data_IF_592375973129
#
_entry.id   IF_592375973129
#
_cell.length_a   1.000
_cell.length_b   1.000
_cell.length_c   1.000
_cell.angle_alpha   90.00
_cell.angle_beta   90.00
_cell.angle_gamma   90.00
#
_symmetry.space_group_name_H-M   'P 1'
#
loop_
_entity.id
_entity.type
_entity.pdbx_description
1 polymer ?
#
# COMPACT_ATOMS: atom_id res chain seq x y z
N UNK A 1 -12.74 3.10 12.37
CA UNK A 1 -11.55 2.61 12.08
C UNK A 1 -10.75 3.24 11.62
N UNK A 2 -9.39 3.78 11.55
CA UNK A 2 -8.44 4.67 10.54
C UNK A 2 -8.46 3.75 9.63
N UNK A 3 -8.94 4.26 8.39
CA UNK A 3 -8.95 3.91 6.94
C UNK A 3 -7.31 4.34 6.37
N UNK A 4 -6.52 5.23 6.75
CA UNK A 4 -5.65 5.96 6.02
C UNK A 4 -4.58 4.64 5.69
N UNK A 5 -4.02 5.29 4.36
CA UNK A 5 -3.47 4.27 3.74
C UNK A 5 -1.80 5.00 4.07
N UNK A 6 -1.31 5.13 5.33
CA UNK A 6 -0.30 5.20 6.27
C UNK A 6 1.35 5.07 5.36
N UNK A 7 1.69 3.86 4.72
CA UNK A 7 2.67 3.04 3.75
C UNK A 7 2.50 4.17 2.86
N UNK A 8 1.53 4.77 1.69
CA UNK A 8 1.54 5.37 1.08
C UNK A 8 2.18 6.65 1.08
N UNK A 9 1.16 7.17 2.36
CA UNK A 9 1.97 8.45 2.94
C UNK A 9 3.15 8.76 3.13
N UNK A 10 3.35 7.72 4.06
CA UNK A 10 5.03 7.77 4.40
C UNK A 10 6.49 7.86 2.94
N UNK A 11 5.72 6.82 2.18
CA UNK A 11 6.48 6.61 0.84
C UNK A 11 6.85 8.31 0.60
N UNK A 12 5.68 8.99 -0.10
CA UNK A 12 5.59 10.01 -0.65
C UNK A 12 6.46 10.69 0.10
N UNK A 13 6.02 11.32 1.33
CA UNK A 13 6.93 11.96 2.25
C UNK A 13 8.43 11.89 2.34
N UNK A 14 8.76 11.06 2.41
CA UNK A 14 10.25 10.10 2.08
C UNK A 14 10.56 10.39 1.01
N UNK A 15 10.20 10.60 -0.21
CA UNK A 15 10.44 10.97 -1.60
C UNK A 15 10.33 12.45 -1.34
N UNK A 16 10.02 13.19 -0.69
CA UNK A 16 9.76 14.73 -0.20
C UNK A 16 9.06 15.25 -1.43
N UNK A 17 7.57 14.19 -1.54
CA UNK A 17 7.17 14.98 -2.91
C UNK A 17 5.79 15.65 -2.17
N UNK A 18 5.27 16.37 -2.64
CA UNK A 18 3.77 17.17 -2.21
C UNK A 18 2.68 15.95 -3.46
N UNK A 19 1.32 15.99 -2.28
CA UNK A 19 0.34 15.37 -3.14
C UNK A 19 0.37 15.71 -4.62
N UNK A 20 0.54 16.97 -5.59
CA UNK A 20 0.18 17.22 -6.54
C UNK A 20 1.23 16.79 -7.10
N UNK A 21 2.63 16.93 -7.01
CA UNK A 21 3.54 16.32 -7.50
C UNK A 21 3.74 15.38 -7.93
N UNK A 22 3.37 14.31 -6.95
CA UNK A 22 2.97 12.86 -6.91
C UNK A 22 1.87 12.57 -7.99
N UNK A 23 1.41 13.23 -8.18
CA UNK A 23 -0.28 13.18 -8.84
C UNK A 23 0.58 13.66 -10.50
N UNK A 24 1.28 14.28 -10.34
CA UNK A 24 1.36 14.59 -11.79
C UNK A 24 2.10 13.70 -12.35
N UNK A 25 3.53 13.22 -11.26
CA UNK A 25 4.92 12.15 -11.82
C UNK A 25 4.03 10.52 -12.65
N UNK A 26 2.57 10.15 -11.77
CA UNK A 26 1.54 9.34 -11.87
C UNK A 26 0.64 9.33 -13.31
N UNK A 27 0.04 10.82 -13.36
CA UNK A 27 -0.60 10.86 -14.12
C UNK A 27 -2.04 10.80 -13.26
N UNK A 28 -2.41 11.07 -12.20
CA UNK A 28 -3.28 11.19 -11.21
C UNK A 28 -3.33 12.76 -10.93
N UNK A 29 -4.53 13.22 -10.53
CA UNK A 29 -5.40 14.90 -9.75
C UNK A 29 -4.74 14.23 -8.20
N UNK A 30 -4.05 15.76 -7.40
CA UNK A 30 -3.78 15.77 -6.60
C UNK A 30 -4.74 15.29 -5.45
N UNK A 31 -6.00 15.79 -6.04
CA UNK A 31 -7.33 15.39 -5.47
C UNK A 31 -7.65 13.37 -5.20
N UNK A 32 -6.66 13.22 -6.20
CA UNK A 32 -6.69 11.14 -5.84
C UNK A 32 -5.68 10.76 -4.68
N UNK A 33 -4.43 11.37 -4.86
CA UNK A 33 -3.70 11.16 -4.35
C UNK A 33 -4.02 11.38 -2.93
N UNK A 34 -4.90 12.76 -2.60
CA UNK A 34 -5.68 12.66 -1.37
C UNK A 34 -6.28 11.48 -1.00
N UNK A 35 -7.49 11.09 -1.66
CA UNK A 35 -8.36 10.40 -1.33
C UNK A 35 -7.60 8.42 -0.77
N UNK A 36 -6.67 8.55 -1.54
CA UNK A 36 -5.45 7.23 -1.82
C UNK A 36 -5.15 7.57 0.00
N UNK A 37 -4.47 8.55 0.14
CA UNK A 37 -3.94 8.52 1.65
C UNK A 37 -5.28 8.60 2.94
N UNK A 38 -6.13 8.94 2.57
CA UNK A 38 -6.96 9.09 3.46
C UNK A 38 -7.50 7.64 2.97
N UNK A 39 -7.74 6.82 2.62
CA UNK A 39 -8.19 5.60 2.00
C UNK A 39 -9.84 5.56 1.88
N UNK A 40 -10.01 6.81 1.29
CA UNK A 40 -11.68 6.74 0.67
C UNK A 40 -11.66 6.40 -0.56
N UNK A 41 -10.43 6.58 -1.11
CA UNK A 41 -10.41 5.47 -2.63
C UNK A 41 -9.37 4.50 -3.07
N UNK A 42 -9.56 3.48 -3.49
CA UNK A 42 -9.08 2.67 -3.93
C UNK A 42 -8.58 3.01 -5.37
N UNK A 43 -6.76 3.03 -5.64
CA UNK A 43 -6.91 3.32 -7.09
C UNK A 43 -6.84 2.43 -8.19
N UNK A 44 -7.62 2.49 -9.16
CA UNK A 44 -7.47 1.42 -10.68
C UNK A 44 -5.76 0.80 -10.55
N UNK A 45 -5.91 -0.42 -11.23
CA UNK A 45 -5.02 -1.46 -11.53
C UNK A 45 -3.80 -0.83 -12.19
N UNK A 46 -3.93 0.26 -13.11
CA UNK A 46 -3.14 1.05 -13.68
C UNK A 46 -2.34 1.51 -12.84
N UNK A 47 -2.68 2.14 -11.99
CA UNK A 47 -2.37 3.89 -11.39
C UNK A 47 -1.76 3.01 -10.26
N UNK A 48 -1.95 1.33 -9.72
CA UNK A 48 -1.52 0.70 -8.12
C UNK A 48 0.01 0.61 -9.31
N UNK A 49 0.02 0.33 -10.55
CA UNK A 49 1.45 -0.02 -11.06
C UNK A 49 2.32 0.88 -10.94
N UNK A 50 1.89 2.08 -11.76
CA UNK A 50 2.31 3.48 -11.94
C UNK A 50 3.11 3.97 -10.33
N UNK A 51 2.42 3.71 -9.61
CA UNK A 51 2.63 4.26 -7.94
C UNK A 51 3.92 3.26 -7.20
N UNK A 52 3.46 1.87 -7.43
CA UNK A 52 4.58 0.39 -7.01
C UNK A 52 5.89 1.24 -7.69
N UNK A 53 5.77 1.03 -9.16
CA UNK A 53 7.08 1.46 -9.83
C UNK A 53 8.08 2.55 -9.37
N UNK A 54 6.77 4.06 -9.41
CA UNK A 54 7.19 5.23 -8.91
C UNK A 54 8.00 4.91 -7.98
N UNK A 55 7.81 4.38 -6.91
CA UNK A 55 8.46 4.12 -5.37
C UNK A 55 9.54 2.71 -5.58
N UNK A 56 9.84 2.18 -6.52
CA UNK A 56 10.54 1.18 -6.64
C UNK A 56 9.78 -0.21 -5.60
N UNK A 57 8.64 -0.01 -5.23
CA UNK A 57 8.07 -1.43 -4.17
C UNK A 57 7.35 -2.03 -5.40
N UNK A 58 6.84 -3.21 -4.72
CA UNK A 58 5.51 -3.52 -5.18
C UNK A 58 4.14 -3.41 -4.64
N UNK A 59 3.49 -3.84 -5.91
CA UNK A 59 1.99 -3.37 -5.94
C UNK A 59 1.48 -4.23 -4.52
N UNK A 60 2.00 -5.16 -4.57
CA UNK A 60 1.61 -6.20 -3.04
C UNK A 60 1.66 -5.39 -1.53
N UNK A 61 2.87 -5.45 -2.04
CA UNK A 61 3.11 -4.37 -0.67
C UNK A 61 3.06 -3.10 -0.08
N UNK A 62 2.38 -2.32 -0.98
CA UNK A 62 2.36 -0.99 -0.84
C UNK A 62 1.14 -0.91 -0.94
N UNK A 63 -0.51 -1.87 -1.14
CA UNK A 63 -1.47 -2.07 -1.29
C UNK A 63 -2.62 -3.21 -0.32
N UNK A 64 -1.68 -3.91 -0.59
CA UNK A 64 -2.39 -5.25 -0.16
C UNK A 64 -1.49 -6.42 1.17
N UNK A 65 -0.50 -6.22 1.70
CA UNK A 65 0.49 -6.73 2.45
C UNK A 65 -0.38 -6.99 3.83
N UNK A 66 -1.20 -5.73 4.28
CA UNK A 66 -1.70 -5.58 5.49
C UNK A 66 -2.74 -6.34 5.77
N UNK A 67 -3.74 -6.02 4.39
CA UNK A 67 -4.63 -6.77 4.42
C UNK A 67 -4.42 -7.93 4.01
N UNK A 68 -3.50 -8.81 3.97
CA UNK A 68 -3.56 -10.16 4.14
C UNK A 68 -3.10 -10.56 5.58
N UNK A 69 -1.94 -9.59 6.18
CA UNK A 69 -1.46 -9.82 7.02
C UNK A 69 -2.97 -10.31 8.65
N UNK A 70 -4.10 -8.92 8.27
CA UNK A 70 -5.14 -8.63 8.97
C UNK A 70 -6.11 -10.49 8.94
N UNK A 71 -6.27 -10.73 7.34
CA UNK A 71 -6.32 -11.83 7.05
C UNK A 71 -6.45 -13.13 7.17
N UNK A 72 -4.97 -13.19 6.89
CA UNK A 72 -4.24 -14.49 7.70
C UNK A 72 -4.68 -14.82 9.33
N UNK A 73 -3.97 -13.74 10.01
CA UNK A 73 -4.23 -13.95 11.12
C UNK A 73 -5.69 -14.04 11.60
N UNK A 74 -6.46 -13.20 10.85
CA UNK A 74 -7.95 -13.67 11.37
C UNK A 74 -8.50 -15.29 10.65
N UNK A 75 -7.55 -15.96 9.70
CA UNK A 75 -7.41 -17.62 10.06
C UNK A 75 -6.82 -18.51 10.71
N UNK A 76 -5.67 -17.71 11.18
CA UNK A 76 -4.77 -18.20 12.06
C UNK A 76 -5.21 -18.70 13.31
N UNK A 77 -6.49 -17.75 13.90
CA UNK A 77 -6.90 -18.73 14.70
C UNK A 77 -7.80 -19.75 14.98
N UNK A 78 -7.60 -20.46 14.35
CA UNK A 78 -7.58 -21.99 14.57
C UNK A 78 -6.37 -22.92 14.80
N UNK A 79 -5.17 -22.37 14.28
CA UNK A 79 -3.35 -22.77 14.71
C UNK A 79 -2.81 -22.31 14.15
N UNK A 80 -1.73 -21.72 14.60
CA UNK A 80 -0.50 -21.48 14.46
C UNK A 80 0.81 -22.07 14.23
N UNK A 81 1.49 -22.56 13.04
CA UNK A 81 2.79 -22.90 13.60
C UNK A 81 3.75 -22.26 13.10
N UNK A 82 5.00 -21.74 13.37
CA UNK A 82 6.47 -20.97 13.22
C UNK A 82 6.47 -20.62 11.59
N UNK A 83 6.23 -21.85 11.23
CA UNK A 83 6.82 -21.69 9.69
C UNK A 83 6.16 -20.84 8.45
N UNK A 84 5.01 -20.24 8.94
CA UNK A 84 4.42 -19.78 8.02
C UNK A 84 4.67 -17.85 8.50
N UNK A 85 5.00 -17.48 9.07
CA UNK A 85 5.90 -16.28 9.34
C UNK A 85 6.95 -16.39 8.87
N UNK A 86 7.71 -17.13 8.52
CA UNK A 86 9.06 -16.81 7.54
C UNK A 86 8.80 -16.74 5.44
N UNK A 87 7.92 -17.39 5.31
CA UNK A 87 7.23 -17.74 4.26
C UNK A 87 6.87 -16.06 4.14
N UNK A 88 6.14 -15.27 4.59
CA UNK A 88 5.59 -13.77 4.46
C UNK A 88 6.80 -12.93 4.58
N UNK A 89 7.86 -13.15 5.49
CA UNK A 89 9.16 -12.29 5.03
C UNK A 89 9.74 -12.15 4.11
N UNK A 90 9.90 -13.04 3.37
CA UNK A 90 10.48 -14.25 1.92
C UNK A 90 9.82 -13.03 0.56
N UNK A 91 9.31 -12.38 0.34
CA UNK A 91 8.53 -11.98 -0.48
C UNK A 91 8.65 -10.45 -0.28
N UNK A 92 9.35 -9.96 0.28
CA UNK A 92 9.48 -8.19 0.61
C UNK A 92 11.02 -7.57 -0.28
#
# INVERSE_FOLDING_TARGET
MDTRNLRFMELRQRFNLTQTELGKSVGLSQSMIAHIESGTKEPKGIYKLRLAHRFGVSVEWLFYEEVYKEFYMSLKGGQSNAADNERLSTFA
#
